data_IF_893043005734
#
_entry.id   IF_893043005734
#
_cell.length_a   1.000
_cell.length_b   1.000
_cell.length_c   1.000
_cell.angle_alpha   90.00
_cell.angle_beta   90.00
_cell.angle_gamma   90.00
#
_symmetry.space_group_name_H-M   'P 1'
#
loop_
_entity.id
_entity.type
_entity.pdbx_description
1 polymer ?
#
# COMPACT_ATOMS: atom_id res chain seq x y z
N UNK A 1 -31.74 -2.50 6.36
CA UNK A 1 -30.94 -1.30 6.41
C UNK A 1 -30.29 -0.77 6.10
N UNK A 2 -29.63 -1.21 4.36
CA UNK A 2 -29.02 -0.31 3.47
C UNK A 2 -30.45 -0.19 2.47
N UNK A 3 -31.65 -0.65 2.67
CA UNK A 3 -32.49 -0.64 1.83
C UNK A 3 -33.47 1.19 2.10
N UNK A 4 -33.29 1.18 3.59
CA UNK A 4 -34.23 2.90 4.32
C UNK A 4 -33.32 3.83 3.76
N UNK A 5 -31.93 3.65 3.45
CA UNK A 5 -31.84 5.10 2.87
C UNK A 5 -31.66 5.58 1.57
N UNK A 6 -32.49 4.96 0.80
CA UNK A 6 -32.63 4.85 -0.93
C UNK A 6 -33.79 5.36 -1.40
N UNK A 7 -35.05 5.65 -0.13
CA UNK A 7 -36.32 6.34 -0.79
C UNK A 7 -36.46 7.78 -0.43
N UNK A 8 -35.57 8.65 0.02
CA UNK A 8 -35.49 9.94 -0.14
C UNK A 8 -34.06 10.74 -0.52
N UNK A 9 -33.64 10.11 -1.37
CA UNK A 9 -32.67 10.82 -2.21
C UNK A 9 -33.32 11.07 -3.51
N UNK A 10 -33.01 12.52 -4.22
CA UNK A 10 -33.15 12.88 -5.19
C UNK A 10 -32.33 12.01 -6.35
N UNK A 11 -32.52 11.69 -7.39
CA UNK A 11 -32.04 11.32 -8.67
C UNK A 11 -30.77 11.24 -9.04
N UNK A 12 -30.25 12.99 -8.34
CA UNK A 12 -28.47 13.42 -8.87
C UNK A 12 -28.18 12.89 -7.52
N UNK A 13 -28.66 13.17 -6.24
CA UNK A 13 -28.03 12.42 -5.13
C UNK A 13 -27.50 11.23 -4.96
N UNK A 14 -28.68 10.22 -5.29
CA UNK A 14 -28.05 9.10 -5.55
C UNK A 14 -27.18 8.61 -6.64
N UNK A 15 -27.62 9.36 -8.00
CA UNK A 15 -26.21 8.73 -8.35
C UNK A 15 -24.90 8.94 -7.84
N UNK A 16 -24.99 10.31 -7.17
CA UNK A 16 -23.72 10.75 -6.52
C UNK A 16 -22.89 9.93 -5.76
N UNK A 17 -23.90 9.42 -4.89
CA UNK A 17 -24.12 8.20 -3.88
C UNK A 17 -23.13 6.90 -4.79
N UNK A 18 -23.97 6.29 -6.01
CA UNK A 18 -23.44 5.63 -6.12
C UNK A 18 -22.09 5.58 -6.98
N UNK A 19 -21.62 6.45 -7.57
CA UNK A 19 -20.65 7.20 -8.07
C UNK A 19 -19.13 7.03 -6.76
N UNK A 20 -19.46 7.67 -5.48
CA UNK A 20 -18.43 7.47 -4.17
C UNK A 20 -18.40 5.95 -4.25
N UNK A 21 -19.45 4.75 -3.65
CA UNK A 21 -19.79 3.80 -3.89
C UNK A 21 -18.39 2.76 -4.86
N UNK A 22 -18.30 3.30 -6.50
CA UNK A 22 -17.52 2.81 -6.81
C UNK A 22 -16.41 3.51 -6.75
N UNK A 23 -16.15 4.42 -6.39
CA UNK A 23 -14.43 4.99 -5.83
C UNK A 23 -14.13 4.46 -5.00
N UNK A 24 -14.78 4.15 -3.61
CA UNK A 24 -14.12 3.34 -2.75
C UNK A 24 -14.27 1.40 -3.03
N UNK A 25 -14.85 1.51 -4.10
CA UNK A 25 -14.73 -0.42 -4.54
C UNK A 25 -13.40 -0.37 -5.13
N UNK A 26 -13.08 1.02 -6.25
CA UNK A 26 -12.07 0.90 -6.61
C UNK A 26 -10.55 1.12 -6.09
N UNK A 27 -10.81 2.14 -5.40
CA UNK A 27 -9.73 2.22 -3.83
C UNK A 27 -9.20 1.06 -3.26
N UNK A 28 -10.65 0.76 -2.35
CA UNK A 28 -9.90 -0.93 -1.90
C UNK A 28 -9.46 -2.20 -2.92
N UNK A 29 -9.76 -1.99 -3.88
CA UNK A 29 -9.34 -3.31 -5.16
C UNK A 29 -7.48 -2.60 -5.47
N UNK A 30 -7.60 -1.31 -5.87
CA UNK A 30 -6.85 -0.43 -6.04
C UNK A 30 -4.94 -0.91 -4.86
N UNK A 31 -5.63 -0.80 -3.36
CA UNK A 31 -4.79 -0.90 -2.23
C UNK A 31 -4.05 -2.56 -1.88
N UNK A 32 -5.49 -3.15 -2.57
CA UNK A 32 -5.38 -4.95 -1.96
C UNK A 32 -4.35 -5.26 -2.98
N UNK A 33 -4.71 -4.95 -4.34
CA UNK A 33 -3.41 -5.38 -5.57
C UNK A 33 -2.50 -4.80 -5.48
N UNK A 34 -2.17 -3.63 -4.83
CA UNK A 34 -0.84 -2.79 -4.34
C UNK A 34 0.01 -2.61 -2.96
N UNK A 35 -0.48 -3.86 -2.07
CA UNK A 35 -0.61 -3.70 -1.00
C UNK A 35 1.00 -3.56 -0.42
N UNK A 36 1.92 -4.80 -0.96
CA UNK A 36 3.38 -5.06 -1.01
C UNK A 36 4.01 -3.49 -1.75
N UNK A 37 3.88 -3.18 -2.75
CA UNK A 37 4.13 -2.26 -3.05
C UNK A 37 4.23 -0.63 -2.00
N UNK A 38 2.78 -0.36 -1.77
CA UNK A 38 2.94 0.39 -0.59
C UNK A 38 3.07 -0.34 0.45
N UNK A 39 3.12 -0.63 1.46
CA UNK A 39 4.11 -1.18 2.38
C UNK A 39 5.35 -0.67 2.48
N UNK A 40 5.97 -0.76 0.85
CA UNK A 40 7.51 -0.57 0.86
C UNK A 40 7.56 0.42 0.85
N UNK A 41 7.11 1.48 -0.18
CA UNK A 41 7.11 3.02 0.00
C UNK A 41 6.97 3.66 1.02
N UNK A 42 5.62 3.41 2.38
CA UNK A 42 5.29 3.87 3.59
C UNK A 42 6.85 3.71 4.27
N UNK A 43 7.29 2.23 4.64
CA UNK A 43 8.33 2.05 5.08
C UNK A 43 9.80 2.83 4.85
N UNK A 44 10.26 2.98 3.21
CA UNK A 44 11.23 3.73 2.72
C UNK A 44 10.75 4.96 3.26
N UNK A 45 9.40 5.97 3.16
CA UNK A 45 9.36 7.01 3.25
C UNK A 45 9.54 7.39 4.87
N UNK A 46 9.37 6.89 5.73
CA UNK A 46 9.47 6.63 7.57
C UNK A 46 10.74 6.79 7.50
N UNK A 47 11.53 5.67 6.84
CA UNK A 47 13.25 5.67 7.38
C UNK A 47 13.98 6.92 6.82
N UNK A 48 13.53 7.69 5.65
CA UNK A 48 13.68 9.29 5.19
C UNK A 48 13.33 10.34 5.91
N UNK A 49 12.43 10.20 6.69
CA UNK A 49 12.31 10.73 7.74
C UNK A 49 12.61 10.69 9.41
N UNK A 50 13.38 9.93 9.69
CA UNK A 50 13.80 9.59 11.07
C UNK A 50 13.27 8.22 11.42
N UNK A 51 12.93 7.80 10.77
CA UNK A 51 12.54 6.34 10.85
C UNK A 51 10.99 5.90 12.60
N UNK A 52 11.32 5.00 12.88
CA UNK A 52 10.40 4.88 14.10
C UNK A 52 10.47 5.81 15.31
N UNK A 53 10.95 6.37 15.76
CA UNK A 53 11.26 7.37 16.29
C UNK A 53 10.34 8.86 16.10
N UNK A 54 10.17 9.15 15.01
CA UNK A 54 10.02 10.41 14.29
C UNK A 54 8.15 9.51 14.34
N UNK A 55 7.87 9.27 13.72
CA UNK A 55 6.33 8.83 13.34
C UNK A 55 5.74 8.50 14.81
N UNK A 56 6.25 7.92 15.91
CA UNK A 56 5.70 7.30 16.76
C UNK A 56 6.54 7.69 18.40
N UNK A 57 6.55 8.91 18.23
CA UNK A 57 7.14 10.09 18.96
C UNK A 57 5.62 10.87 19.91
N UNK A 58 6.27 11.82 20.55
CA UNK A 58 4.72 12.46 21.40
C UNK A 58 3.97 12.84 20.44
N UNK A 59 4.34 13.16 19.42
CA UNK A 59 3.32 13.73 18.50
C UNK A 59 3.08 12.40 17.35
N UNK A 60 2.17 11.55 17.21
CA UNK A 60 1.93 10.50 16.68
C UNK A 60 1.82 11.07 14.89
N UNK A 61 2.89 10.34 13.97
CA UNK A 61 2.01 10.92 12.80
C UNK A 61 1.26 10.00 11.85
N UNK A 62 0.91 10.17 10.84
CA UNK A 62 0.35 9.48 9.75
C UNK A 62 0.63 9.95 8.03
N UNK A 63 1.27 9.05 7.28
CA UNK A 63 1.32 8.93 6.41
C UNK A 63 0.17 9.27 4.97
N UNK A 64 0.74 10.40 4.39
CA UNK A 64 -0.29 10.68 3.06
C UNK A 64 0.53 10.18 2.03
N UNK A 65 -0.05 8.80 1.66
CA UNK A 65 0.46 8.40 0.22
C UNK A 65 0.27 9.16 -0.85
N UNK A 66 1.27 9.16 -1.91
CA UNK A 66 0.78 10.32 -2.94
C UNK A 66 1.68 11.30 -2.89
N UNK A 67 1.91 11.91 -1.95
CA UNK A 67 2.81 13.01 -1.46
C UNK A 67 3.68 12.62 -0.84
N UNK A 68 4.28 11.14 0.04
CA UNK A 68 4.84 10.69 1.36
C UNK A 68 5.31 11.89 2.35
N UNK A 69 3.84 12.97 2.52
CA UNK A 69 3.62 13.87 3.51
C UNK A 69 3.67 13.04 4.96
N UNK A 70 4.15 13.43 5.90
CA UNK A 70 3.68 12.76 6.93
C UNK A 70 3.21 14.55 7.96
N UNK A 71 1.97 13.64 8.66
CA UNK A 71 1.40 15.48 9.24
C UNK A 71 1.14 14.75 10.61
N UNK A 72 0.83 15.31 11.81
CA UNK A 72 0.54 15.07 13.47
C UNK A 72 -1.27 14.31 12.56
N UNK A 73 -1.23 13.46 13.65
CA UNK A 73 -2.97 12.71 12.93
C UNK A 73 -3.73 13.36 14.17
N UNK A 74 -2.97 14.38 15.15
CA UNK A 74 -4.84 14.98 15.65
C UNK A 74 -4.66 16.45 14.82
N UNK A 75 -3.82 16.93 14.23
CA UNK A 75 -3.91 17.60 13.20
C UNK A 75 -4.93 17.37 12.18
N UNK A 76 -4.93 15.96 11.55
CA UNK A 76 -5.63 15.53 10.19
C UNK A 76 -6.82 14.97 10.74
N UNK A 77 -6.85 14.44 11.94
CA UNK A 77 -8.09 14.53 12.59
C UNK A 77 -9.13 15.86 12.65
N UNK A 78 -8.39 16.98 13.58
CA UNK A 78 -8.99 17.69 13.84
C UNK A 78 -9.96 18.57 12.37
N UNK A 79 -8.97 18.69 11.41
CA UNK A 79 -9.09 19.15 10.00
C UNK A 79 -10.62 17.81 9.83
N UNK A 80 -10.18 17.18 9.47
CA UNK A 80 -11.21 16.00 9.17
C UNK A 80 -12.96 16.34 9.97
N UNK A 81 -12.79 16.69 11.31
CA UNK A 81 -13.76 16.96 12.10
C UNK A 81 -14.12 18.75 11.52
N UNK A 82 -13.73 19.44 11.21
CA UNK A 82 -14.02 20.82 10.54
C UNK A 82 -14.97 20.71 9.44
N UNK A 83 -14.52 19.57 8.59
CA UNK A 83 -14.70 19.66 6.96
C UNK A 83 -15.21 18.52 6.96
N UNK A 84 -16.38 18.06 8.46
CA UNK A 84 -16.79 16.81 8.20
C UNK A 84 -16.62 16.01 7.81
N UNK A 85 -15.41 15.06 6.98
CA UNK A 85 -15.35 14.33 6.52
C UNK A 85 -15.47 13.17 7.47
N UNK A 86 -15.50 11.66 6.73
CA UNK A 86 -15.82 10.40 7.82
C UNK A 86 -14.69 9.87 7.93
N UNK A 87 -13.10 10.60 8.24
CA UNK A 87 -12.48 10.05 8.79
C UNK A 87 -11.84 10.02 10.00
N UNK A 88 -12.41 10.71 10.93
CA UNK A 88 -12.68 10.74 12.28
C UNK A 88 -13.49 9.30 12.45
N UNK A 89 -14.63 9.13 12.32
CA UNK A 89 -14.82 7.96 11.89
C UNK A 89 -14.77 6.85 11.74
N UNK A 90 -13.77 6.77 11.03
CA UNK A 90 -13.18 5.76 10.86
C UNK A 90 -11.99 5.70 11.18
N UNK A 91 -11.40 6.43 11.92
CA UNK A 91 -10.17 6.09 12.61
C UNK A 91 -10.95 5.17 14.18
N UNK A 92 -11.91 6.05 14.78
CA UNK A 92 -12.42 5.56 16.00
C UNK A 92 -13.23 4.00 16.20
N UNK A 93 -14.22 3.96 14.26
CA UNK A 93 -14.40 2.29 14.33
C UNK A 93 -13.22 0.95 13.94
N UNK A 94 -11.61 1.90 13.99
CA UNK A 94 -10.66 0.45 13.27
C UNK A 94 -9.93 0.61 14.62
N UNK A 95 -10.30 1.31 16.15
CA UNK A 95 -9.68 0.93 17.23
C UNK A 95 -9.52 -0.80 17.84
N UNK A 96 -10.81 -1.43 17.48
CA UNK A 96 -10.60 -2.65 18.00
C UNK A 96 -9.55 -3.29 17.05
N UNK A 97 -9.36 -2.85 15.57
CA UNK A 97 -8.68 -3.82 14.37
C UNK A 97 -7.08 -3.46 14.87
N UNK A 98 -7.01 -2.02 15.17
CA UNK A 98 -5.71 -1.74 15.41
C UNK A 98 -5.02 -2.16 16.88
N UNK A 99 -5.32 -2.56 17.70
CA UNK A 99 -5.13 -3.01 19.21
C UNK A 99 -4.91 -4.57 18.94
N UNK A 100 -5.88 -5.58 17.75
CA UNK A 100 -6.24 -6.94 17.34
C UNK A 100 -4.65 -7.03 16.98
N UNK A 101 -4.02 -6.11 15.64
CA UNK A 101 -3.06 -6.06 14.34
C UNK A 101 -1.81 -5.91 15.52
N UNK A 102 -1.84 -5.06 16.24
CA UNK A 102 -0.45 -4.64 17.05
C UNK A 102 -0.23 -6.05 18.12
N UNK A 103 -1.10 -6.34 19.04
CA UNK A 103 -1.46 -7.52 19.62
C UNK A 103 -0.83 -8.98 19.41
N UNK A 104 -1.51 -8.76 17.56
CA UNK A 104 -0.47 -9.94 16.74
C UNK A 104 0.99 -9.86 16.60
N UNK A 105 1.37 -8.75 16.02
CA UNK A 105 2.62 -8.19 15.87
C UNK A 105 4.08 -8.40 17.46
N UNK A 106 3.29 -8.27 17.90
CA UNK A 106 4.21 -7.97 19.38
C UNK A 106 3.89 -9.48 19.91
N UNK A 107 3.72 -10.41 19.73
CA UNK A 107 3.38 -12.02 19.92
C UNK A 107 4.88 -12.43 19.06
N UNK A 108 4.55 -11.87 17.86
CA UNK A 108 5.68 -12.98 17.23
C UNK A 108 7.38 -12.15 16.34
N UNK A 109 6.91 -10.74 16.51
CA UNK A 109 7.91 -9.73 16.42
C UNK A 109 8.60 -8.81 17.50
N UNK A 110 9.72 -9.68 18.38
CA UNK A 110 10.00 -8.69 19.52
C UNK A 110 10.89 -7.28 18.73
N UNK A 111 10.84 -7.10 17.59
CA UNK A 111 11.22 -5.57 17.83
C UNK A 111 10.45 -4.75 16.81
N UNK A 112 9.31 -5.22 17.21
CA UNK A 112 7.71 -4.48 16.18
C UNK A 112 7.46 -2.95 17.30
N UNK A 113 7.40 -1.81 17.04
CA UNK A 113 7.32 -0.42 17.13
C UNK A 113 6.33 -0.06 17.69
N UNK A 114 5.08 -0.39 16.35
CA UNK A 114 3.93 0.27 16.33
C UNK A 114 3.48 0.03 15.10
N UNK A 115 2.38 0.79 15.09
CA UNK A 115 1.34 0.50 13.52
C UNK A 115 1.42 1.72 12.76
N UNK A 116 2.29 2.01 11.39
CA UNK A 116 2.29 3.41 11.14
C UNK A 116 0.79 3.19 10.39
N UNK A 117 -0.02 4.72 10.47
CA UNK A 117 -0.91 5.01 9.87
C UNK A 117 -0.86 5.49 8.22
N UNK A 118 -1.54 4.86 7.28
CA UNK A 118 -1.42 5.69 6.21
C UNK A 118 -2.58 6.32 5.48
N UNK A 119 -2.73 7.07 5.35
CA UNK A 119 -4.29 7.54 4.47
C UNK A 119 -4.05 7.55 3.14
N UNK A 120 -5.16 7.02 2.25
CA UNK A 120 -5.25 7.30 0.89
C UNK A 120 -6.43 8.14 0.48
N UNK A 121 -6.04 8.65 -0.12
CA UNK A 121 -6.55 9.73 -0.82
C UNK A 121 -7.01 9.50 -2.27
N UNK A 122 -7.91 8.77 -2.85
CA UNK A 122 -8.42 8.92 -4.53
C UNK A 122 -8.97 10.50 -4.23
N UNK A 123 -9.87 10.89 -3.67
CA UNK A 123 -10.61 11.96 -3.87
C UNK A 123 -11.49 12.76 -2.86
N UNK A 124 -11.44 13.62 -2.61
CA UNK A 124 -12.57 14.44 -1.60
C UNK A 124 -13.30 13.48 -1.30
N UNK A 125 -13.69 12.65 -0.06
CA UNK A 125 -14.42 11.88 0.47
C UNK A 125 -14.32 10.31 0.03
N UNK A 126 -13.78 10.00 -0.87
CA UNK A 126 -12.97 8.46 -0.97
C UNK A 126 -11.23 8.36 -0.61
N UNK A 127 -11.78 8.44 0.93
CA UNK A 127 -10.13 8.19 1.52
C UNK A 127 -10.47 6.42 2.31
N UNK A 128 -9.32 5.70 2.83
CA UNK A 128 -9.15 4.40 3.56
C UNK A 128 -7.75 4.86 3.85
N UNK A 129 -7.88 3.96 5.34
CA UNK A 129 -6.67 3.92 6.38
C UNK A 129 -5.86 2.25 6.04
N UNK A 130 -4.65 2.54 5.94
CA UNK A 130 -4.16 1.27 6.69
C UNK A 130 -2.80 1.35 7.12
N UNK A 131 -2.72 0.22 7.70
CA UNK A 131 -1.74 0.29 9.42
C UNK A 131 -0.77 -0.80 8.88
N UNK A 132 0.36 -0.61 8.83
CA UNK A 132 1.75 -1.34 8.73
C UNK A 132 2.28 -0.97 9.76
N UNK A 133 3.03 -2.67 9.99
CA UNK A 133 3.58 -3.05 11.51
C UNK A 133 5.27 -2.42 10.86
N UNK A 134 5.66 -1.59 11.81
CA UNK A 134 6.67 -0.96 11.68
C UNK A 134 8.13 -1.82 12.79
N UNK A 135 9.11 -1.82 12.41
CA UNK A 135 10.18 -2.23 13.51
C UNK A 135 11.07 -1.17 13.85
N UNK A 136 11.71 -1.67 15.04
CA UNK A 136 12.94 -1.06 15.42
C UNK A 136 14.07 -1.18 14.41
N UNK A 137 14.97 0.14 14.10
CA UNK A 137 16.00 0.40 13.08
C UNK A 137 16.78 -0.62 12.95
N UNK A 138 17.16 -1.50 14.54
CA UNK A 138 18.58 -2.49 14.98
C UNK A 138 18.10 -3.63 14.50
N UNK A 139 16.45 -4.36 14.14
CA UNK A 139 15.91 -5.52 14.06
C UNK A 139 16.95 -6.05 13.55
N UNK A 140 17.47 -7.20 13.71
CA UNK A 140 18.31 -8.28 12.83
C UNK A 140 18.68 -8.64 11.75
N UNK A 141 16.48 -8.85 11.21
CA UNK A 141 16.85 -9.08 10.21
C UNK A 141 16.63 -8.47 9.09
N UNK A 142 16.98 -6.80 9.36
CA UNK A 142 17.52 -6.16 8.29
C UNK A 142 18.57 -6.77 8.06
N UNK A 143 19.01 -6.98 7.16
CA UNK A 143 20.56 -7.69 6.82
C UNK A 143 21.76 -6.51 6.61
N UNK A 144 21.16 -5.67 5.64
CA UNK A 144 22.01 -4.72 5.31
C UNK A 144 21.49 -3.84 5.99
N UNK A 145 22.33 -2.10 6.92
CA UNK A 145 20.94 -1.05 7.31
C UNK A 145 21.31 -0.30 6.06
N UNK A 146 19.73 -0.05 5.82
CA UNK A 146 19.56 1.14 4.85
C UNK A 146 19.58 2.01 4.51
N UNK A 147 20.33 2.48 3.07
CA UNK A 147 21.04 3.96 3.01
C UNK A 147 19.75 4.64 2.23
N UNK A 148 20.01 6.35 2.80
CA UNK A 148 18.84 7.39 2.08
C UNK A 148 19.10 6.97 0.22
N UNK A 149 19.92 6.59 -0.13
CA UNK A 149 19.73 6.11 -1.81
C UNK A 149 19.34 4.88 -2.02
N UNK A 150 19.34 4.01 -1.36
CA UNK A 150 18.83 2.53 -1.50
C UNK A 150 16.92 2.78 -1.21
N UNK A 151 16.74 3.32 -0.23
CA UNK A 151 16.00 3.28 0.19
C UNK A 151 14.60 4.30 -0.85
N UNK A 152 15.14 5.39 -1.50
CA UNK A 152 15.09 5.97 -2.94
C UNK A 152 14.91 5.64 -3.83
N UNK A 153 15.59 4.87 -4.00
CA UNK A 153 15.42 3.55 -5.31
C UNK A 153 14.48 2.74 -5.17
N UNK A 154 14.53 2.11 -3.87
CA UNK A 154 13.26 1.00 -3.27
C UNK A 154 12.14 2.10 -3.91
N UNK A 155 11.59 3.02 -3.57
CA UNK A 155 10.44 3.97 -3.78
C UNK A 155 10.35 3.70 -4.71
N UNK A 156 11.04 4.53 -5.47
CA UNK A 156 11.18 5.16 -7.26
C UNK A 156 10.64 3.30 -7.84
N UNK A 157 11.20 2.33 -7.57
CA UNK A 157 11.12 1.03 -8.33
C UNK A 157 9.34 0.47 -7.80
N UNK A 158 8.94 0.89 -6.69
CA UNK A 158 7.77 0.52 -6.31
C UNK A 158 6.25 1.79 -6.70
N UNK A 159 6.78 3.02 -6.95
CA UNK A 159 6.03 3.88 -7.51
C UNK A 159 6.01 3.41 -9.13
N UNK A 160 7.00 3.09 -9.72
CA UNK A 160 6.51 2.43 -10.97
C UNK A 160 6.10 1.40 -11.45
N UNK A 161 6.16 -0.25 -10.98
CA UNK A 161 5.63 -0.83 -10.62
C UNK A 161 3.81 -0.32 -10.84
N UNK A 162 3.68 0.39 -9.82
CA UNK A 162 2.14 0.85 -9.46
C UNK A 162 1.76 1.48 -10.90
N UNK A 163 2.39 2.76 -11.29
CA UNK A 163 2.21 3.14 -12.89
C UNK A 163 2.25 2.13 -13.71
N UNK A 164 2.70 1.18 -14.28
CA UNK A 164 2.85 0.17 -15.25
C UNK A 164 1.75 -0.30 -14.75
N UNK A 165 0.98 -1.15 -14.17
CA UNK A 165 0.10 -1.80 -13.71
C UNK A 165 0.76 -3.03 -13.58
N UNK A 166 1.90 -3.22 -12.84
CA UNK A 166 2.58 -4.64 -12.15
C UNK A 166 2.26 -4.81 -10.92
N UNK A 167 1.55 -5.91 -10.22
CA UNK A 167 1.59 -6.58 -8.85
C UNK A 167 2.31 -7.39 -8.51
N UNK A 168 2.66 -7.40 -7.59
CA UNK A 168 3.80 -8.28 -6.85
C UNK A 168 2.79 -9.16 -5.81
N UNK A 169 3.17 -10.43 -6.49
CA UNK A 169 2.62 -12.06 -6.23
C UNK A 169 3.94 -12.77 -5.35
N UNK A 170 3.28 -13.44 -3.70
CA UNK A 170 4.24 -14.24 -3.60
C UNK A 170 4.54 -15.17 -4.95
N UNK A 171 5.88 -15.31 -4.46
CA UNK A 171 5.97 -16.38 -5.41
C UNK A 171 5.53 -17.71 -4.90
N UNK A 172 4.87 -18.41 -5.50
CA UNK A 172 4.51 -20.13 -5.52
C UNK A 172 5.29 -21.14 -5.17
N UNK A 173 6.72 -20.98 -5.95
CA UNK A 173 8.17 -21.60 -5.58
C UNK A 173 8.67 -21.73 -4.48
N UNK A 174 8.79 -20.13 -4.18
CA UNK A 174 9.39 -20.28 -2.79
C UNK A 174 9.69 -21.17 -2.04
N UNK A 175 10.50 -21.86 -1.90
CA UNK A 175 10.82 -22.98 -0.65
C UNK A 175 9.96 -22.88 0.75
N UNK A 176 9.31 -23.61 1.36
CA UNK A 176 8.52 -23.32 2.93
C UNK A 176 9.80 -22.82 3.26
N UNK A 177 9.73 -21.74 4.11
CA UNK A 177 10.67 -20.49 4.82
C UNK A 177 10.70 -19.31 4.15
N UNK A 178 11.15 -19.43 3.15
CA UNK A 178 11.13 -18.31 1.99
C UNK A 178 9.91 -17.53 1.64
N UNK A 179 9.79 -17.17 2.83
CA UNK A 179 8.14 -16.06 2.79
C UNK A 179 8.19 -14.88 1.95
N UNK A 180 9.10 -14.21 1.19
CA UNK A 180 9.55 -13.07 0.70
C UNK A 180 9.75 -13.13 -0.54
N UNK A 181 10.07 -13.76 -1.26
CA UNK A 181 9.98 -13.76 -2.41
C UNK A 181 8.78 -13.70 -3.62
N UNK A 182 8.81 -12.34 -3.71
CA UNK A 182 7.84 -11.58 -4.81
C UNK A 182 8.38 -11.75 -6.62
N UNK A 183 7.04 -11.93 -6.94
CA UNK A 183 7.26 -12.10 -8.83
C UNK A 183 6.80 -11.44 -9.46
N UNK A 184 7.25 -9.84 -9.97
CA UNK A 184 6.09 -9.03 -10.44
C UNK A 184 5.55 -9.66 -11.98
N UNK A 185 4.25 -9.48 -11.93
CA UNK A 185 3.29 -9.85 -12.59
C UNK A 185 2.40 -8.39 -13.01
N UNK A 186 1.29 -8.91 -13.96
CA UNK A 186 0.09 -8.13 -14.35
C UNK A 186 -1.08 -9.52 -13.95
N UNK A 187 -2.68 -8.41 -14.00
CA UNK A 187 -3.90 -8.69 -14.44
C UNK A 187 -4.24 -8.86 -15.99
N UNK A 188 -4.55 -10.17 -15.96
CA UNK A 188 -4.71 -10.26 -17.36
C UNK A 188 -6.77 -10.65 -17.43
N UNK A 189 -7.44 -10.53 -17.94
CA UNK A 189 -9.04 -10.46 -18.00
C UNK A 189 -9.07 -12.08 -19.33
N UNK A 190 -9.73 -13.01 -18.37
CA UNK A 190 -9.98 -14.48 -18.54
C UNK A 190 -11.34 -14.30 -18.54
N UNK A 191 -12.21 -14.27 -19.54
CA UNK A 191 -13.81 -13.69 -19.45
C UNK A 191 -13.95 -13.03 -18.24
N UNK A 192 -15.24 -13.10 -17.07
CA UNK A 192 -15.28 -13.08 -16.09
C UNK A 192 -14.29 -12.13 -15.06
N UNK A 193 -13.28 -12.90 -15.15
CA UNK A 193 -12.41 -12.75 -14.09
C UNK A 193 -10.96 -12.06 -14.28
N UNK A 194 -10.33 -12.02 -13.41
CA UNK A 194 -8.68 -11.02 -13.29
C UNK A 194 -8.06 -12.11 -13.09
N UNK A 195 -7.06 -12.41 -13.71
CA UNK A 195 -6.21 -13.78 -13.52
C UNK A 195 -4.74 -13.09 -13.34
N UNK A 196 -3.82 -13.27 -12.09
CA UNK A 196 -2.73 -12.63 -12.63
C UNK A 196 -1.96 -13.72 -13.23
N UNK A 197 -0.83 -13.04 -13.93
CA UNK A 197 -0.18 -13.45 -14.96
C UNK A 197 1.76 -13.18 -14.38
N UNK A 198 2.52 -14.23 -14.47
CA UNK A 198 3.98 -13.51 -13.92
C UNK A 198 4.40 -12.45 -15.22
N UNK A 199 5.18 -11.56 -14.84
CA UNK A 199 5.67 -10.89 -16.14
C UNK A 199 6.70 -11.38 -16.99
N UNK A 200 7.38 -12.22 -16.54
CA UNK A 200 8.37 -12.79 -16.78
C UNK A 200 7.89 -14.24 -16.49
N UNK A 201 8.56 -15.18 -17.92
CA UNK A 201 8.16 -16.50 -17.88
C UNK A 201 9.42 -17.38 -16.85
N UNK A 202 8.70 -18.65 -16.52
CA UNK A 202 9.74 -19.43 -15.50
C UNK A 202 11.33 -18.78 -15.10
N UNK A 203 11.40 -17.80 -14.35
CA UNK A 203 12.68 -17.51 -13.61
C UNK A 203 13.58 -16.95 -14.78
N UNK A 204 13.14 -16.39 -15.55
CA UNK A 204 14.02 -15.80 -17.25
C UNK A 204 15.15 -15.77 -16.54
N UNK A 205 16.27 -16.18 -17.21
CA UNK A 205 17.72 -15.97 -16.77
C UNK A 205 18.08 -14.63 -17.15
N UNK A 206 17.03 -13.85 -17.61
CA UNK A 206 17.34 -12.27 -18.03
C UNK A 206 16.97 -11.61 -16.71
N UNK A 207 15.32 -12.26 -15.89
CA UNK A 207 15.41 -11.35 -14.69
C UNK A 207 16.61 -11.80 -13.91
N UNK A 208 16.67 -12.60 -13.56
CA UNK A 208 17.87 -13.30 -12.67
C UNK A 208 19.10 -12.85 -12.81
N UNK A 209 19.50 -12.88 -14.07
CA UNK A 209 21.05 -12.29 -14.53
C UNK A 209 21.19 -10.75 -14.39
N UNK A 210 19.80 -10.11 -14.82
CA UNK A 210 19.93 -8.56 -14.42
C UNK A 210 20.49 -8.14 -12.84
N UNK A 211 21.29 -7.12 -13.13
CA UNK A 211 21.43 -6.72 -12.02
C UNK A 211 20.28 -5.35 -10.98
N UNK A 212 20.21 -5.48 -10.12
CA UNK A 212 18.98 -4.59 -9.82
C UNK A 212 18.90 -3.35 -9.86
N UNK A 213 19.47 -2.09 -10.29
CA UNK A 213 19.67 -1.03 -10.98
C UNK A 213 18.86 -1.39 -12.05
N UNK A 214 19.66 -2.26 -13.11
CA UNK A 214 18.65 -2.33 -14.46
C UNK A 214 17.36 -3.00 -14.71
N UNK A 215 16.84 -3.73 -13.40
CA UNK A 215 15.69 -4.38 -13.61
C UNK A 215 13.88 -3.94 -13.41
N UNK A 216 14.85 -2.16 -13.56
CA UNK A 216 13.25 -1.16 -13.54
C UNK A 216 13.08 -1.16 -15.25
N UNK A 217 14.36 -0.79 -16.02
CA UNK A 217 14.50 -0.57 -17.42
C UNK A 217 13.74 -2.02 -18.09
N UNK A 218 14.31 -3.35 -17.95
CA UNK A 218 13.71 -4.60 -18.36
C UNK A 218 12.61 -4.73 -18.15
N UNK A 219 11.80 -4.09 -16.43
CA UNK A 219 10.52 -4.71 -16.72
C UNK A 219 9.16 -3.44 -17.35
N UNK A 220 10.31 -2.18 -17.50
CA UNK A 220 9.28 -1.68 -18.77
C UNK A 220 9.50 -1.73 -20.02
N UNK A 221 10.48 -2.39 -20.65
CA UNK A 221 10.26 -3.03 -21.77
C UNK A 221 9.41 -4.59 -21.87
N UNK A 222 9.52 -5.10 -20.66
CA UNK A 222 8.57 -5.82 -21.03
C UNK A 222 7.30 -5.60 -20.80
N UNK A 223 6.77 -4.81 -20.44
CA UNK A 223 5.61 -4.17 -19.98
C UNK A 223 5.01 -3.45 -21.22
N UNK A 224 6.39 -2.74 -21.71
CA UNK A 224 5.91 -2.36 -23.40
C UNK A 224 5.56 -3.08 -24.60
N UNK A 225 6.17 -4.23 -24.56
CA UNK A 225 6.01 -5.58 -25.44
C UNK A 225 4.85 -6.17 -25.16
N UNK A 226 4.21 -6.66 -23.73
CA UNK A 226 3.01 -6.48 -24.04
C UNK A 226 1.81 -5.84 -24.25
N UNK A 227 2.02 -5.07 -23.86
CA UNK A 227 0.87 -3.72 -24.64
C UNK A 227 1.11 -3.76 -25.89
N UNK A 228 1.72 -3.72 -26.62
CA UNK A 228 2.33 -4.29 -28.15
C UNK A 228 1.00 -5.32 -28.56
N UNK A 229 1.46 -6.53 -27.98
CA UNK A 229 0.82 -7.78 -28.46
C UNK A 229 -0.38 -7.85 -27.85
N UNK A 230 -0.99 -7.16 -26.90
CA UNK A 230 -2.95 -6.97 -27.24
C UNK A 230 -3.37 -6.23 -28.64
#
# INVERSE_FOLDING_TARGET
>A
MIETLRESADDAESATLDGKLIVHALLRDFLEAHRLALRIIASASLFLNGGSAFAFGAEPQIVVLGKGAFLPLARVLAESARNRTRLVKMWDAAEGYRARLAAGEQRVNPWFTGLLPVLYRAETGATSIEYYPQCAEDAPFLAERPTADGERAKMRTQERFIELGVFLHPDPRAAKGKEHAYVPGYLRRSGSKWVWKPLFEEFDAEWNGTRLENRLALMERHVAALRRSR
#
